data_IF_479428434294
#
_entry.id   IF_479428434294
#
_cell.length_a   1.000
_cell.length_b   1.000
_cell.length_c   1.000
_cell.angle_alpha   90.00
_cell.angle_beta   90.00
_cell.angle_gamma   90.00
#
_symmetry.space_group_name_H-M   'P 1'
#
loop_
_entity.id
_entity.type
_entity.pdbx_description
1 polymer ?
#
# COMPACT_ATOMS: atom_id res chain seq x y z
N UNK A 1 -55.62 -51.36 11.69
CA UNK A 1 -55.39 -49.64 11.59
C UNK A 1 -53.93 -49.01 11.50
N UNK A 2 -53.61 -48.68 9.91
CA UNK A 2 -52.27 -48.40 10.24
C UNK A 2 -52.49 -46.50 10.27
N UNK A 3 -52.07 -46.10 11.01
CA UNK A 3 -51.97 -44.65 11.17
C UNK A 3 -50.82 -43.68 10.12
N UNK A 4 -51.60 -43.04 8.94
CA UNK A 4 -51.57 -42.04 8.04
C UNK A 4 -50.59 -41.36 8.19
N UNK A 5 -49.29 -41.34 7.36
CA UNK A 5 -48.47 -39.82 7.34
C UNK A 5 -48.63 -38.36 6.84
N UNK A 6 -48.73 -37.59 8.00
CA UNK A 6 -48.99 -36.30 7.68
C UNK A 6 -47.42 -35.27 6.89
N UNK A 7 -47.94 -35.70 5.40
CA UNK A 7 -47.17 -34.30 4.63
C UNK A 7 -47.19 -32.78 5.60
N UNK A 8 -46.31 -31.94 5.87
CA UNK A 8 -45.89 -31.30 5.39
C UNK A 8 -44.72 -30.09 5.91
N UNK A 9 -43.80 -29.74 5.13
CA UNK A 9 -42.91 -29.21 5.34
C UNK A 9 -43.25 -27.27 5.82
N UNK A 10 -42.64 -26.75 6.97
CA UNK A 10 -43.21 -25.48 6.90
C UNK A 10 -41.25 -24.72 6.22
N UNK A 11 -41.51 -23.99 5.45
CA UNK A 11 -40.71 -23.06 4.96
C UNK A 11 -40.79 -21.77 5.89
N UNK A 12 -39.55 -21.51 6.50
CA UNK A 12 -39.19 -20.07 6.95
C UNK A 12 -38.10 -20.38 8.49
N UNK A 13 -36.88 -20.59 7.70
CA UNK A 13 -35.77 -20.53 8.45
C UNK A 13 -34.93 -19.34 8.17
N UNK A 14 -35.30 -18.11 7.44
CA UNK A 14 -34.77 -17.36 7.28
C UNK A 14 -34.96 -15.88 8.07
N UNK A 15 -35.87 -15.96 9.19
CA UNK A 15 -36.20 -14.78 9.93
C UNK A 15 -35.37 -14.68 11.15
N UNK A 16 -35.25 -15.50 11.50
CA UNK A 16 -34.57 -15.51 13.14
C UNK A 16 -32.78 -14.91 13.28
N UNK A 17 -32.34 -15.52 12.00
CA UNK A 17 -30.87 -15.42 12.17
C UNK A 17 -30.60 -13.52 11.84
N UNK A 18 -31.34 -13.02 11.71
CA UNK A 18 -31.42 -11.74 11.69
C UNK A 18 -31.98 -10.37 12.35
N UNK A 19 -32.64 -11.17 13.15
CA UNK A 19 -33.45 -10.51 14.91
C UNK A 19 -32.04 -10.80 15.48
N UNK A 20 -31.40 -12.11 15.33
CA UNK A 20 -30.32 -12.37 16.55
C UNK A 20 -28.96 -11.71 16.24
N UNK A 21 -28.70 -10.99 14.97
CA UNK A 21 -27.65 -9.85 14.32
C UNK A 21 -27.89 -8.67 14.97
N UNK A 22 -29.25 -8.41 14.88
CA UNK A 22 -29.43 -6.98 15.29
C UNK A 22 -30.05 -6.98 16.63
N UNK A 23 -30.05 -7.94 17.37
CA UNK A 23 -29.91 -7.51 18.87
C UNK A 23 -28.17 -8.18 19.64
N UNK A 24 -27.16 -8.92 19.27
CA UNK A 24 -26.17 -8.60 19.58
C UNK A 24 -25.48 -7.14 19.16
N UNK A 25 -26.19 -6.34 17.85
CA UNK A 25 -25.73 -5.44 17.55
C UNK A 25 -26.18 -4.20 18.83
N UNK A 26 -27.09 -4.40 19.54
CA UNK A 26 -27.91 -3.66 20.21
C UNK A 26 -27.71 -3.26 22.04
N UNK A 27 -27.07 -4.56 22.00
CA UNK A 27 -26.26 -4.78 23.24
C UNK A 27 -24.88 -4.41 23.23
N UNK A 28 -24.32 -4.32 22.11
CA UNK A 28 -22.99 -3.82 22.36
C UNK A 28 -22.90 -2.36 21.88
N UNK A 29 -23.73 -1.68 21.75
CA UNK A 29 -23.86 0.00 21.86
C UNK A 29 -24.15 0.58 23.16
N UNK A 30 -24.96 -0.47 24.16
CA UNK A 30 -25.41 0.06 25.15
C UNK A 30 -24.47 -0.43 26.63
N UNK A 31 -23.26 -1.09 26.00
CA UNK A 31 -22.12 -1.75 26.65
C UNK A 31 -20.34 -0.84 26.64
N UNK A 32 -20.71 0.26 25.24
CA UNK A 32 -19.59 1.00 25.09
C UNK A 32 -20.11 2.89 25.43
N UNK A 33 -21.17 2.72 26.39
CA UNK A 33 -21.79 3.52 26.67
C UNK A 33 -21.49 3.92 28.69
N UNK A 34 -20.91 3.20 28.84
CA UNK A 34 -20.56 2.87 30.72
C UNK A 34 -19.04 2.97 30.68
N UNK A 35 -18.05 3.60 29.36
CA UNK A 35 -16.78 3.51 29.59
C UNK A 35 -16.17 4.63 30.73
N UNK A 36 -15.60 4.92 31.69
CA UNK A 36 -15.37 6.13 32.55
C UNK A 36 -14.57 7.08 31.90
N UNK A 37 -14.86 8.36 31.44
CA UNK A 37 -14.16 9.58 30.82
C UNK A 37 -13.19 9.94 32.09
N UNK A 38 -11.73 9.32 31.43
CA UNK A 38 -11.11 10.27 31.74
C UNK A 38 -9.17 9.31 31.30
N UNK A 39 -8.91 9.60 30.29
CA UNK A 39 -7.41 9.49 29.50
C UNK A 39 -7.03 10.64 29.15
N UNK A 40 -5.79 11.30 29.36
CA UNK A 40 -5.48 12.51 29.32
C UNK A 40 -5.42 12.76 27.48
N UNK A 41 -4.36 14.20 27.47
CA UNK A 41 -4.07 14.74 26.63
C UNK A 41 -3.74 14.00 25.38
N UNK A 42 -3.66 14.41 23.39
CA UNK A 42 -2.21 13.79 22.68
C UNK A 42 -1.60 14.39 22.68
N UNK A 43 -0.50 13.45 22.27
CA UNK A 43 0.65 13.55 21.64
C UNK A 43 1.08 14.57 20.53
N UNK A 44 2.14 15.48 20.44
CA UNK A 44 1.49 16.71 19.74
C UNK A 44 2.12 16.45 18.16
N UNK A 45 1.00 16.14 16.84
CA UNK A 45 2.64 17.27 15.79
C UNK A 45 1.56 16.57 14.38
N UNK A 46 -0.21 15.92 14.35
CA UNK A 46 -0.41 15.90 13.49
C UNK A 46 -1.95 16.27 12.86
N UNK A 47 -2.38 17.57 12.56
CA UNK A 47 -3.13 18.05 11.46
C UNK A 47 -3.96 17.53 10.52
N UNK A 48 -5.19 16.86 10.33
CA UNK A 48 -6.30 16.66 9.71
C UNK A 48 -6.15 17.92 8.40
N UNK A 49 -6.60 16.88 7.33
CA UNK A 49 -7.10 17.99 6.20
C UNK A 49 -8.63 17.52 5.34
N UNK A 50 -9.11 18.92 5.92
CA UNK A 50 -10.72 18.46 5.21
C UNK A 50 -10.69 19.10 3.84
N UNK A 51 -10.59 18.30 3.26
CA UNK A 51 -11.75 18.49 1.74
C UNK A 51 -13.08 19.20 1.87
N UNK A 52 -13.66 20.01 1.23
CA UNK A 52 -14.81 20.50 1.20
C UNK A 52 -14.94 20.22 -0.07
N UNK A 53 -16.48 19.35 -0.50
CA UNK A 53 -17.45 19.70 -1.29
C UNK A 53 -19.01 19.21 -1.12
N UNK A 54 -19.52 20.64 -1.24
CA UNK A 54 -21.14 20.32 -1.06
C UNK A 54 -22.09 19.38 -1.06
N UNK A 55 -22.67 18.41 -0.72
CA UNK A 55 -23.23 17.35 -0.22
C UNK A 55 -22.85 16.00 0.08
N UNK A 56 -21.71 15.54 0.27
CA UNK A 56 -21.23 14.24 0.47
C UNK A 56 -20.40 14.52 1.80
N UNK A 57 -20.46 13.39 2.49
CA UNK A 57 -19.36 13.70 4.27
C UNK A 57 -18.10 13.88 3.85
N UNK A 58 -17.28 14.40 3.67
CA UNK A 58 -16.17 14.72 3.31
C UNK A 58 -15.09 13.43 3.79
N UNK A 59 -14.48 12.83 2.77
CA UNK A 59 -14.24 11.62 3.01
C UNK A 59 -12.60 12.43 3.52
N UNK A 60 -12.14 12.22 4.77
CA UNK A 60 -10.89 12.82 5.13
C UNK A 60 -9.38 11.70 4.55
N UNK A 61 -8.81 12.60 3.43
CA UNK A 61 -7.57 11.51 3.06
C UNK A 61 -6.17 12.36 4.30
N UNK A 62 -5.45 11.05 3.88
CA UNK A 62 -4.61 11.50 4.76
C UNK A 62 -2.90 10.84 3.98
N UNK A 63 -2.02 12.13 3.91
CA UNK A 63 -1.09 12.53 2.71
C UNK A 63 0.20 12.84 3.54
N UNK A 64 0.79 11.53 3.44
CA UNK A 64 2.23 11.13 3.91
C UNK A 64 3.50 11.00 2.44
N UNK A 65 3.75 12.67 2.15
CA UNK A 65 5.17 12.84 1.78
C UNK A 65 6.72 12.25 1.95
N UNK A 66 7.09 11.12 1.99
CA UNK A 66 8.11 10.63 2.28
C UNK A 66 9.40 10.69 1.25
N UNK A 67 10.88 10.98 1.75
CA UNK A 67 11.71 11.35 1.16
C UNK A 67 12.52 10.12 1.33
N UNK A 68 13.31 9.51 0.19
CA UNK A 68 14.24 8.27 0.14
C UNK A 68 15.36 8.82 -0.40
N UNK A 69 16.34 8.83 -0.19
CA UNK A 69 17.75 9.57 -0.44
C UNK A 69 18.32 8.29 -0.81
N UNK A 70 18.66 7.70 -1.92
CA UNK A 70 19.82 6.79 -2.20
C UNK A 70 21.35 7.24 -3.09
N UNK A 71 22.48 6.18 -2.27
CA UNK A 71 23.63 6.43 -3.01
C UNK A 71 23.70 5.67 -4.04
N UNK A 72 22.28 5.96 -5.54
CA UNK A 72 22.75 5.09 -6.70
C UNK A 72 22.41 5.82 -7.68
N UNK A 73 21.96 5.77 -9.20
CA UNK A 73 21.53 6.65 -9.89
C UNK A 73 19.85 6.02 -9.95
N UNK A 74 19.34 7.23 -10.66
CA UNK A 74 18.01 7.51 -10.99
C UNK A 74 17.70 6.14 -11.91
N UNK A 75 18.86 5.58 -13.11
CA UNK A 75 18.94 4.45 -13.92
C UNK A 75 19.14 3.37 -13.52
N UNK A 76 19.79 3.29 -12.35
CA UNK A 76 20.31 2.15 -11.65
C UNK A 76 19.17 2.12 -10.76
N UNK A 77 18.54 2.40 -10.22
CA UNK A 77 17.42 2.44 -9.10
C UNK A 77 16.33 1.88 -9.69
N UNK A 78 15.89 2.07 -11.26
CA UNK A 78 15.16 1.25 -12.33
C UNK A 78 15.08 -0.42 -12.46
N UNK A 79 16.41 -0.43 -12.36
CA UNK A 79 16.56 -2.46 -12.62
C UNK A 79 16.64 -2.88 -11.00
N UNK A 80 17.33 -2.37 -9.82
CA UNK A 80 17.35 -2.09 -8.31
C UNK A 80 15.48 -1.88 -7.99
N UNK A 81 14.98 -1.54 -7.93
CA UNK A 81 13.82 -1.72 -7.56
C UNK A 81 12.65 -2.68 -8.07
N UNK A 82 12.97 -3.31 -9.33
CA UNK A 82 12.44 -4.12 -10.00
C UNK A 82 12.86 -5.70 -9.44
N UNK A 83 14.19 -5.66 -9.44
CA UNK A 83 14.91 -7.22 -8.67
C UNK A 83 14.95 -6.79 -7.10
N UNK A 84 14.78 -6.46 -6.31
CA UNK A 84 14.39 -6.02 -5.14
C UNK A 84 13.22 -6.61 -4.68
N UNK A 85 12.13 -5.42 -5.62
CA UNK A 85 10.30 -6.29 -5.47
C UNK A 85 10.37 -7.69 -5.82
N UNK A 86 10.84 -8.31 -6.64
CA UNK A 86 10.94 -10.14 -7.07
C UNK A 86 11.49 -10.41 -5.86
N UNK A 87 12.56 -10.78 -5.20
CA UNK A 87 13.04 -11.15 -4.16
C UNK A 87 12.23 -10.55 -2.75
N UNK A 88 12.10 -9.81 -2.44
CA UNK A 88 10.80 -9.36 -1.59
C UNK A 88 9.21 -10.02 -1.34
N UNK A 89 9.22 -10.32 -2.46
CA UNK A 89 7.88 -10.92 -2.64
C UNK A 89 7.95 -12.26 -2.53
N UNK A 90 8.78 -12.85 -2.74
CA UNK A 90 9.69 -13.83 -2.63
C UNK A 90 9.62 -14.25 -1.15
N UNK A 91 10.52 -13.93 -0.53
CA UNK A 91 10.59 -13.65 1.58
C UNK A 91 9.40 -13.35 2.04
N UNK A 92 7.89 -12.51 1.44
CA UNK A 92 6.75 -12.57 1.89
C UNK A 92 5.51 -13.72 1.64
N UNK A 93 6.23 -14.88 0.67
CA UNK A 93 4.95 -15.39 0.09
C UNK A 93 4.92 -17.23 0.90
N UNK A 94 3.84 -17.26 0.93
CA UNK A 94 4.33 -18.97 1.86
C UNK A 94 2.77 -19.59 2.89
N UNK A 95 2.51 -20.80 2.77
CA UNK A 95 1.52 -20.70 3.82
C UNK A 95 0.16 -20.06 3.25
N UNK A 96 -0.15 -20.16 1.66
CA UNK A 96 -1.67 -19.41 1.48
C UNK A 96 -1.46 -17.68 1.20
N UNK A 97 -0.37 -17.28 1.72
CA UNK A 97 -0.48 -15.94 1.97
C UNK A 97 1.09 -15.42 1.53
N UNK A 98 1.08 -14.08 0.77
CA UNK A 98 1.69 -13.67 -0.08
C UNK A 98 1.08 -12.75 -1.15
N UNK A 99 2.14 -12.60 -2.36
CA UNK A 99 1.93 -12.01 -3.61
C UNK A 99 1.23 -13.14 -4.28
N UNK A 100 0.38 -12.38 -4.94
CA UNK A 100 -0.11 -13.54 -6.28
C UNK A 100 0.14 -12.42 -7.98
N UNK A 101 0.55 -12.60 -8.78
CA UNK A 101 0.78 -11.62 -9.65
C UNK A 101 0.10 -11.96 -11.26
N UNK A 102 -0.87 -11.46 -11.06
CA UNK A 102 -1.91 -11.62 -12.52
C UNK A 102 -2.05 -11.38 -13.70
N UNK A 103 -1.53 -9.78 -13.67
CA UNK A 103 -1.11 -9.37 -15.43
C UNK A 103 0.76 -8.73 -14.79
N UNK A 104 1.02 -9.00 -15.94
CA UNK A 104 2.61 -7.82 -15.89
C UNK A 104 2.54 -7.59 -17.34
N UNK A 105 2.05 -6.72 -17.68
CA UNK A 105 1.91 -6.52 -19.20
C UNK A 105 2.75 -4.91 -20.02
N UNK A 106 3.33 -4.49 -20.76
CA UNK A 106 3.53 -3.48 -21.25
C UNK A 106 2.41 -2.59 -21.70
N UNK A 107 2.14 -1.21 -21.09
CA UNK A 107 0.90 -0.26 -21.34
C UNK A 107 1.29 0.85 -21.88
N UNK A 108 0.54 1.77 -23.27
CA UNK A 108 0.38 2.21 -23.67
C UNK A 108 -0.76 3.45 -23.84
N UNK A 109 -0.81 4.90 -23.65
CA UNK A 109 -2.21 5.75 -23.32
C UNK A 109 -2.38 6.13 -24.03
N UNK A 110 -3.04 6.75 -24.65
CA UNK A 110 -3.58 8.03 -25.38
C UNK A 110 -2.81 9.13 -25.54
N UNK A 111 -2.45 9.89 -24.05
CA UNK A 111 -2.09 10.39 -23.90
C UNK A 111 -0.34 10.70 -24.62
N UNK A 112 0.06 9.65 -24.69
CA UNK A 112 1.60 9.32 -24.76
C UNK A 112 2.37 8.51 -23.71
N UNK A 113 1.50 8.73 -22.43
CA UNK A 113 2.32 8.03 -21.02
C UNK A 113 2.63 6.00 -21.80
N UNK A 114 3.77 5.75 -21.55
CA UNK A 114 3.40 4.63 -21.70
C UNK A 114 4.52 3.84 -20.79
N UNK A 115 4.50 2.56 -20.53
CA UNK A 115 5.43 2.20 -19.07
C UNK A 115 4.57 0.75 -18.84
N UNK A 116 5.63 0.06 -17.78
CA UNK A 116 5.07 -1.30 -17.49
C UNK A 116 3.20 -1.44 -16.38
N UNK A 117 2.62 -1.94 -16.95
CA UNK A 117 1.29 -2.43 -16.36
C UNK A 117 1.38 -3.76 -15.16
N UNK A 118 1.40 -3.78 -14.01
CA UNK A 118 1.06 -4.73 -13.38
C UNK A 118 -0.32 -4.80 -12.29
N UNK A 119 -0.64 -5.89 -11.96
CA UNK A 119 -1.80 -6.40 -11.34
C UNK A 119 -1.60 -7.52 -10.66
N UNK A 120 -1.37 -7.21 -9.22
CA UNK A 120 -1.08 -8.13 -8.18
C UNK A 120 -2.15 -8.30 -6.67
N UNK A 121 -2.16 -9.40 -5.97
CA UNK A 121 -2.93 -9.69 -4.91
C UNK A 121 -2.35 -9.51 -3.66
N UNK A 122 -2.28 -9.56 -2.53
CA UNK A 122 -1.64 -9.55 -1.85
C UNK A 122 -2.58 -10.41 -0.43
N UNK A 123 -2.50 -11.34 -0.20
CA UNK A 123 -3.17 -12.09 0.80
C UNK A 123 -3.02 -11.87 1.85
N UNK A 124 -3.28 -11.72 2.78
CA UNK A 124 -2.80 -10.95 4.08
C UNK A 124 -3.20 -11.30 5.17
N UNK A 125 -4.07 -12.46 5.39
CA UNK A 125 -4.66 -13.52 6.09
C UNK A 125 -4.30 -13.39 7.40
N UNK A 126 -3.14 -14.27 7.85
CA UNK A 126 -2.10 -13.99 9.36
C UNK A 126 -1.71 -12.77 9.44
N UNK A 127 -1.10 -11.80 8.19
CA UNK A 127 -0.31 -10.58 8.20
C UNK A 127 -0.89 -9.58 8.69
N UNK A 128 -2.24 -9.59 8.87
CA UNK A 128 -2.91 -8.62 9.66
C UNK A 128 -3.01 -8.30 11.37
N UNK A 129 -2.92 -6.87 11.75
CA UNK A 129 -3.12 -6.89 12.91
C UNK A 129 -4.60 -7.48 13.37
N UNK A 130 -4.56 -8.12 14.67
CA UNK A 130 -5.39 -9.04 15.45
C UNK A 130 -7.04 -7.94 15.63
N UNK A 131 -7.45 -6.42 15.49
CA UNK A 131 -8.55 -6.34 15.30
C UNK A 131 -8.65 -5.68 13.88
N UNK A 132 -7.81 -5.88 12.99
CA UNK A 132 -8.65 -6.00 11.46
C UNK A 132 -9.15 -7.12 10.77
N UNK A 133 -8.40 -8.40 11.31
CA UNK A 133 -9.14 -9.80 11.32
C UNK A 133 -10.53 -10.24 11.87
N UNK A 134 -10.21 -9.32 13.00
CA UNK A 134 -11.71 -9.72 13.88
C UNK A 134 -13.02 -8.85 13.25
N UNK A 135 -12.75 -7.48 12.05
CA UNK A 135 -13.39 -6.57 11.39
C UNK A 135 -13.93 -7.22 9.77
N UNK A 136 -13.08 -8.12 9.22
CA UNK A 136 -12.63 -8.03 8.50
C UNK A 136 -13.09 -9.61 7.86
N UNK A 137 -13.90 -10.22 7.59
CA UNK A 137 -14.19 -11.31 6.62
C UNK A 137 -12.87 -11.74 6.16
N UNK A 138 -12.26 -13.29 6.33
CA UNK A 138 -10.90 -13.87 5.64
C UNK A 138 -11.72 -13.80 4.03
N UNK A 139 -12.83 -13.47 3.27
CA UNK A 139 -12.63 -13.42 2.10
C UNK A 139 -12.53 -11.58 1.98
N UNK A 140 -12.41 -10.77 2.63
CA UNK A 140 -11.67 -9.36 2.59
C UNK A 140 -10.44 -8.73 2.63
N UNK A 141 -10.07 -9.64 2.92
CA UNK A 141 -8.18 -9.77 3.45
C UNK A 141 -7.14 -10.01 1.93
N UNK A 142 -7.92 -9.76 0.93
CA UNK A 142 -7.43 -9.40 -0.39
C UNK A 142 -7.03 -8.35 -0.30
N UNK A 143 -5.89 -7.98 -0.57
CA UNK A 143 -5.54 -6.52 -1.21
C UNK A 143 -5.24 -6.44 -2.84
N UNK A 144 -5.67 -6.05 -3.71
CA UNK A 144 -5.41 -5.55 -5.00
C UNK A 144 -4.47 -4.69 -5.02
N UNK A 145 -3.25 -4.72 -5.83
CA UNK A 145 -2.45 -3.54 -6.19
C UNK A 145 -2.71 -3.74 -8.08
N UNK A 146 -2.44 -2.42 -8.16
CA UNK A 146 -2.70 -1.95 -9.89
C UNK A 146 -1.54 -0.99 -9.70
N UNK A 147 -0.67 -1.27 -10.18
CA UNK A 147 0.22 -0.44 -10.61
C UNK A 147 0.74 -0.12 -11.81
N UNK A 148 0.84 1.10 -12.56
CA UNK A 148 1.07 1.80 -13.37
C UNK A 148 2.78 2.01 -13.45
N UNK A 149 3.54 2.24 -13.90
CA UNK A 149 5.04 2.37 -13.50
C UNK A 149 5.76 2.70 -15.06
N UNK A 150 5.23 4.30 -14.98
CA UNK A 150 6.30 4.82 -16.75
C UNK A 150 7.47 5.29 -16.04
N UNK A 151 8.43 4.61 -15.70
CA UNK A 151 9.47 5.17 -15.08
C UNK A 151 10.19 6.41 -15.12
N UNK A 152 10.59 7.61 -15.28
CA UNK A 152 10.87 7.51 -13.46
C UNK A 152 9.55 7.87 -12.61
N UNK A 153 8.11 8.31 -12.89
CA UNK A 153 7.02 8.17 -12.03
C UNK A 153 5.90 6.41 -12.44
N UNK A 154 5.91 6.38 -10.76
CA UNK A 154 5.14 5.45 -10.72
C UNK A 154 4.12 5.61 -10.10
N UNK A 155 2.65 5.14 -10.51
CA UNK A 155 1.38 5.16 -9.75
C UNK A 155 1.19 3.78 -9.32
N UNK A 156 1.04 3.29 -7.77
CA UNK A 156 0.46 2.09 -7.35
C UNK A 156 -0.95 2.55 -6.47
N UNK A 157 -1.84 1.58 -7.14
CA UNK A 157 -3.36 1.43 -6.30
C UNK A 157 -3.69 0.96 -5.25
N UNK A 158 -3.75 0.07 -4.37
CA UNK A 158 -4.09 -1.03 -3.04
C UNK A 158 -5.97 -0.32 -2.87
N UNK A 159 -6.33 -1.28 -3.16
CA UNK A 159 -7.92 -1.62 -2.71
C UNK A 159 -8.32 -3.01 -2.20
N UNK A 160 -8.96 -3.44 -1.24
CA UNK A 160 -9.91 -4.40 -0.94
C UNK A 160 -10.79 -5.08 -1.66
N UNK A 161 -10.95 -5.86 -2.19
CA UNK A 161 -12.16 -6.77 -2.80
C UNK A 161 -11.98 -7.76 -3.59
N UNK A 162 -13.20 -8.20 -4.26
CA UNK A 162 -13.24 -9.36 -5.19
C UNK A 162 -12.69 -9.36 -6.65
N UNK A 163 -12.10 -10.75 -7.80
CA UNK A 163 -11.77 -10.53 -8.36
C UNK A 163 -12.59 -9.92 -9.89
N UNK A 164 -13.71 -10.05 -9.55
CA UNK A 164 -14.37 -10.19 -10.89
C UNK A 164 -15.65 -9.05 -10.85
N UNK A 165 -14.97 -7.96 -9.49
CA UNK A 165 -15.41 -6.59 -9.91
C UNK A 165 -14.68 -5.15 -10.18
N UNK A 166 -13.60 -5.49 -10.57
CA UNK A 166 -12.32 -4.21 -10.84
C UNK A 166 -12.44 -3.85 -12.43
N UNK A 167 -12.88 -4.32 -13.42
CA UNK A 167 -13.59 -4.23 -14.87
C UNK A 167 -14.08 -2.53 -15.29
N UNK A 168 -14.87 -2.02 -14.04
CA UNK A 168 -15.85 -1.60 -14.49
C UNK A 168 -15.22 -0.62 -14.25
N UNK A 169 -14.16 -0.14 -13.02
CA UNK A 169 -13.37 1.39 -12.33
C UNK A 169 -12.37 1.58 -13.66
N UNK A 170 -11.80 0.95 -14.55
CA UNK A 170 -11.03 1.30 -14.55
C UNK A 170 -11.11 2.69 -15.94
N UNK A 171 -12.45 2.57 -16.18
CA UNK A 171 -12.70 3.38 -17.14
C UNK A 171 -12.87 5.15 -16.50
N UNK A 172 -13.04 4.99 -15.53
CA UNK A 172 -13.52 5.95 -14.39
C UNK A 172 -12.10 7.02 -14.12
N UNK A 173 -10.71 6.18 -14.21
CA UNK A 173 -9.48 6.76 -13.60
C UNK A 173 -8.88 7.58 -14.53
N UNK A 174 -9.08 7.40 -15.63
CA UNK A 174 -8.26 8.13 -16.75
C UNK A 174 -9.44 9.42 -17.03
N UNK A 175 -10.44 9.80 -16.30
CA UNK A 175 -11.15 11.27 -16.78
C UNK A 175 -10.60 12.13 -15.18
N UNK A 176 -9.99 11.00 -14.11
CA UNK A 176 -9.70 11.83 -12.75
C UNK A 176 -8.23 12.72 -13.13
N UNK A 177 -7.42 12.04 -13.89
CA UNK A 177 -6.00 12.71 -14.58
C UNK A 177 -6.45 13.93 -15.35
N UNK A 178 -7.67 13.90 -16.27
CA UNK A 178 -7.76 14.86 -16.85
C UNK A 178 -8.73 16.02 -16.23
N UNK A 179 -8.95 16.11 -14.57
CA UNK A 179 -9.96 16.88 -14.25
C UNK A 179 -8.65 17.47 -12.87
N UNK A 180 -7.58 17.94 -12.72
CA UNK A 180 -6.74 18.58 -11.95
C UNK A 180 -6.96 19.90 -12.40
N UNK A 181 -7.22 20.18 -13.80
CA UNK A 181 -7.60 21.97 -14.42
C UNK A 181 -8.59 22.91 -14.14
N UNK A 182 -9.67 21.93 -13.86
CA UNK A 182 -11.16 22.58 -13.95
C UNK A 182 -12.00 22.75 -12.85
N UNK A 183 -12.40 24.10 -12.36
CA UNK A 183 -13.24 24.23 -10.97
C UNK A 183 -14.34 23.49 -10.96
N UNK A 184 -14.51 22.74 -9.76
CA UNK A 184 -15.85 21.59 -8.97
C UNK A 184 -16.67 22.60 -9.28
N UNK A 185 -17.46 23.07 -10.28
CA UNK A 185 -18.92 23.63 -9.69
C UNK A 185 -19.67 22.54 -11.23
N UNK A 186 -19.84 21.83 -11.95
CA UNK A 186 -20.27 21.28 -13.01
C UNK A 186 -20.07 19.74 -13.32
N UNK A 187 -19.93 18.81 -11.83
CA UNK A 187 -20.28 17.28 -12.32
C UNK A 187 -21.67 16.90 -11.47
N UNK A 188 -22.76 17.39 -11.32
CA UNK A 188 -23.59 17.04 -10.71
C UNK A 188 -24.77 16.08 -11.14
N UNK A 189 -24.40 15.95 -12.26
CA UNK A 189 -26.07 15.71 -13.57
C UNK A 189 -25.84 13.86 -13.85
N UNK A 190 -24.98 13.37 -13.91
CA UNK A 190 -25.14 12.19 -15.01
C UNK A 190 -24.28 10.77 -14.20
N UNK A 191 -25.25 10.23 -12.99
CA UNK A 191 -25.00 8.36 -12.73
C UNK A 191 -26.74 8.66 -12.25
N UNK A 192 -27.49 7.66 -13.50
CA UNK A 192 -29.07 7.50 -12.91
C UNK A 192 -28.33 5.80 -12.93
N UNK A 193 -28.88 5.14 -11.97
CA UNK A 193 -29.64 3.92 -11.15
C UNK A 193 -28.62 2.65 -12.25
N UNK A 194 -27.80 1.71 -11.51
CA UNK A 194 -28.43 0.26 -11.96
C UNK A 194 -28.27 -0.05 -10.62
N UNK A 195 -29.20 -1.40 -9.82
CA UNK A 195 -29.04 -1.99 -8.38
C UNK A 195 -28.57 -3.27 -8.98
N UNK A 196 -27.32 -3.60 -9.14
CA UNK A 196 -26.73 -5.00 -8.55
C UNK A 196 -26.07 -5.38 -6.96
N UNK A 197 -26.89 -6.13 -6.45
CA UNK A 197 -26.47 -6.51 -5.06
C UNK A 197 -25.63 -7.61 -5.17
N UNK A 198 -23.99 -7.18 -4.92
CA UNK A 198 -22.78 -8.07 -4.41
C UNK A 198 -22.39 -7.16 -2.91
N UNK A 199 -21.97 -8.40 -2.36
CA UNK A 199 -21.41 -8.15 -1.21
C UNK A 199 -20.15 -7.71 -1.20
N UNK A 200 -19.94 -6.30 -0.92
CA UNK A 200 -18.30 -5.55 -1.33
C UNK A 200 -18.15 -4.89 0.19
N UNK A 201 -17.62 -5.09 1.16
CA UNK A 201 -17.23 -4.99 2.32
C UNK A 201 -16.95 -3.91 2.31
N UNK A 202 -15.81 -3.05 1.88
CA UNK A 202 -15.29 -1.66 1.75
C UNK A 202 -15.40 -1.01 0.66
N UNK A 203 -15.55 -0.89 -0.51
CA UNK A 203 -15.93 -0.31 -1.62
C UNK A 203 -15.26 0.45 -1.61
N UNK A 204 -15.40 2.14 -1.81
CA UNK A 204 -14.61 3.33 -1.77
C UNK A 204 -14.26 3.92 -0.33
N UNK A 205 -14.84 2.87 0.95
CA UNK A 205 -14.47 3.00 1.99
C UNK A 205 -12.93 2.92 2.18
N UNK A 206 -12.15 2.40 1.70
CA UNK A 206 -10.69 1.95 1.68
C UNK A 206 -9.98 2.10 0.13
N UNK A 207 -8.53 2.75 0.61
CA UNK A 207 -7.37 3.08 -0.97
C UNK A 207 -6.47 3.27 0.01
N UNK A 208 -5.38 2.64 -0.62
CA UNK A 208 -3.99 3.25 -0.82
C UNK A 208 -3.36 3.58 -2.10
N UNK A 209 -3.31 4.74 -2.24
CA UNK A 209 -2.27 5.16 -3.06
C UNK A 209 -0.67 5.53 -3.05
N UNK A 210 -0.29 5.07 -3.75
CA UNK A 210 1.62 5.75 -3.63
C UNK A 210 1.54 6.17 -5.30
N UNK A 211 2.22 7.37 -5.03
CA UNK A 211 2.62 7.95 -6.46
C UNK A 211 4.18 8.23 -5.55
N UNK A 212 5.09 8.37 -7.13
CA UNK A 212 6.50 8.25 -7.11
C UNK A 212 7.42 8.74 -8.09
N UNK A 213 7.80 9.99 -7.55
CA UNK A 213 8.93 10.54 -8.62
C UNK A 213 10.26 10.26 -8.22
N UNK A 214 11.08 9.44 -8.89
CA UNK A 214 12.21 9.36 -9.02
C UNK A 214 13.25 10.73 -9.15
N UNK A 215 13.98 11.33 -8.78
CA UNK A 215 14.75 12.35 -9.39
C UNK A 215 16.03 12.21 -9.32
N UNK A 216 17.28 12.72 -10.08
CA UNK A 216 18.60 12.53 -9.51
C UNK A 216 18.81 13.93 -8.50
N UNK A 217 18.48 13.95 -7.17
CA UNK A 217 19.09 14.96 -6.67
C UNK A 217 18.73 14.09 -5.41
N UNK A 218 18.74 15.39 -4.43
CA UNK A 218 19.16 14.91 -2.83
C UNK A 218 18.07 14.91 -1.83
N UNK A 219 16.86 15.43 -2.46
CA UNK A 219 15.49 15.18 -1.60
C UNK A 219 15.30 16.39 -0.87
N UNK A 220 15.63 17.58 -2.21
CA UNK A 220 15.49 19.29 -1.69
C UNK A 220 14.19 19.67 -2.44
N UNK A 221 13.92 19.00 -3.27
CA UNK A 221 12.75 19.51 -4.03
C UNK A 221 11.46 19.43 -3.06
N UNK A 222 10.63 20.43 -3.05
CA UNK A 222 9.36 20.70 -2.41
C UNK A 222 8.47 20.59 -3.33
N UNK A 223 7.03 19.99 -2.80
CA UNK A 223 5.59 19.54 -4.02
C UNK A 223 6.14 19.28 -5.21
N UNK A 224 7.03 18.36 -5.55
CA UNK A 224 7.28 17.22 -6.69
C UNK A 224 5.89 16.51 -7.55
N UNK A 225 4.76 16.83 -6.67
CA UNK A 225 3.55 16.05 -7.14
C UNK A 225 2.50 17.37 -7.48
N UNK A 226 3.00 18.75 -7.29
CA UNK A 226 2.29 19.40 -7.35
C UNK A 226 0.66 19.40 -6.89
N UNK A 227 0.87 19.13 -5.53
CA UNK A 227 -0.31 19.00 -5.12
C UNK A 227 -0.75 20.84 -4.54
N UNK A 228 -2.26 21.28 -4.40
CA UNK A 228 -2.46 22.23 -4.58
C UNK A 228 -2.09 23.21 -3.25
N UNK A 229 -1.98 24.28 -3.13
CA UNK A 229 -0.71 24.93 -1.76
C UNK A 229 -1.51 24.77 -0.55
N UNK A 230 -2.99 24.70 -0.16
CA UNK A 230 -3.65 24.60 0.97
C UNK A 230 -3.51 23.02 1.16
N UNK A 231 -3.53 21.83 0.16
CA UNK A 231 -3.13 20.35 1.13
C UNK A 231 -1.51 20.74 1.08
N UNK A 232 -0.88 20.61 0.68
CA UNK A 232 0.47 20.57 0.84
C UNK A 232 1.00 21.05 2.11
N UNK A 233 0.41 22.69 2.52
CA UNK A 233 0.68 23.60 3.35
C UNK A 233 0.16 22.25 4.77
N UNK A 234 -0.46 21.30 4.91
CA UNK A 234 -0.97 20.16 6.02
C UNK A 234 0.11 19.38 5.92
N UNK A 235 0.61 18.95 4.80
CA UNK A 235 1.67 17.56 5.26
C UNK A 235 3.25 17.97 5.24
N UNK A 236 3.25 16.79 6.64
CA UNK A 236 5.02 16.70 7.10
C UNK A 236 5.58 15.65 5.81
N UNK A 237 6.63 16.17 5.87
CA UNK A 237 7.37 15.15 4.93
C UNK A 237 8.63 14.69 5.70
N UNK A 238 8.36 13.22 5.54
CA UNK A 238 9.21 11.82 6.12
C UNK A 238 10.19 11.77 5.63
N UNK A 239 11.72 11.71 6.52
CA UNK A 239 12.93 11.26 5.80
C UNK A 239 13.15 10.11 6.08
N UNK A 240 12.78 9.21 5.20
CA UNK A 240 14.08 8.01 5.33
C UNK A 240 15.64 7.68 5.33
N UNK A 241 16.58 7.61 6.24
CA UNK A 241 17.25 7.49 6.12
C UNK A 241 17.95 6.10 6.49
N UNK A 242 18.11 5.35 5.22
CA UNK A 242 18.57 3.90 5.09
C UNK A 242 19.43 3.35 5.98
N UNK A 243 20.32 4.35 6.58
CA UNK A 243 21.66 4.12 7.41
C UNK A 243 21.18 4.23 8.93
N UNK A 244 20.20 4.94 9.28
CA UNK A 244 19.83 5.14 10.44
C UNK A 244 19.22 3.90 11.15
N UNK A 245 20.25 3.37 11.77
CA UNK A 245 19.06 1.99 12.50
C UNK A 245 18.16 2.27 13.64
N UNK A 246 17.84 3.33 14.17
CA UNK A 246 16.96 3.75 14.84
C UNK A 246 15.26 3.89 13.93
N UNK A 247 15.54 4.01 13.12
CA UNK A 247 14.50 3.06 11.83
C UNK A 247 13.82 2.30 11.79
N UNK A 248 14.67 1.26 12.20
CA UNK A 248 14.53 -0.06 12.03
C UNK A 248 14.08 -0.92 13.16
N UNK A 249 13.01 -1.48 13.49
CA UNK A 249 12.42 -1.98 14.01
C UNK A 249 13.65 -3.33 14.35
N UNK A 250 13.52 -3.73 16.21
CA UNK A 250 14.30 -4.62 16.37
C UNK A 250 14.31 -5.94 16.09
N UNK A 251 12.68 -6.13 15.51
CA UNK A 251 12.40 -7.53 14.99
C UNK A 251 12.61 -7.54 13.43
N UNK A 252 12.61 -6.79 12.89
CA UNK A 252 13.47 -6.04 11.57
C UNK A 252 14.96 -6.45 11.12
N UNK A 253 15.50 -5.95 12.05
CA UNK A 253 17.28 -6.03 11.73
C UNK A 253 17.29 -7.07 11.42
N UNK A 254 17.98 -7.15 10.70
CA UNK A 254 19.28 -8.01 9.80
C UNK A 254 20.68 -7.64 9.47
N UNK A 255 21.81 -8.36 10.19
CA UNK A 255 23.44 -7.45 9.94
C UNK A 255 23.44 -7.70 8.40
N UNK A 256 23.55 -8.54 7.76
CA UNK A 256 23.31 -8.89 6.13
C UNK A 256 22.39 -7.64 5.63
N UNK A 257 21.39 -7.49 5.59
CA UNK A 257 20.74 -6.07 5.42
C UNK A 257 20.68 -4.81 5.61
N UNK A 258 21.78 -4.56 6.29
CA UNK A 258 22.41 -3.12 6.92
C UNK A 258 23.37 -2.39 6.30
N UNK A 259 22.67 -0.94 5.95
CA UNK A 259 23.93 -0.61 4.79
C UNK A 259 24.90 0.19 5.28
N UNK A 260 24.97 0.50 7.01
CA UNK A 260 25.79 1.06 7.91
C UNK A 260 27.03 0.42 7.87
N UNK A 261 26.73 -1.26 7.77
CA UNK A 261 28.24 -1.98 7.31
C UNK A 261 28.15 -3.18 6.02
N UNK A 262 26.99 -2.96 5.51
CA UNK A 262 27.61 -3.44 3.52
C UNK A 262 28.41 -2.14 3.33
N UNK A 263 29.35 -3.19 2.40
CA UNK A 263 30.04 -2.67 1.31
C UNK A 263 30.15 -3.35 -0.01
N UNK A 264 29.83 -2.72 -1.32
CA UNK A 264 29.38 -3.10 -2.76
C UNK A 264 30.78 -3.71 -2.67
N UNK A 265 31.27 -5.08 -3.38
CA UNK A 265 32.42 -5.67 -3.69
C UNK A 265 32.46 -4.81 -4.91
N UNK A 266 31.19 -4.87 -5.86
CA UNK A 266 31.29 -4.34 -7.47
C UNK A 266 31.48 -3.21 -7.86
N UNK A 267 31.16 -2.68 -6.57
CA UNK A 267 30.88 -1.00 -7.21
C UNK A 267 31.88 -0.17 -5.76
N UNK A 268 32.52 -0.34 -5.38
CA UNK A 268 33.01 0.10 -3.44
C UNK A 268 32.26 0.99 -2.86
N UNK A 269 30.83 1.13 -3.37
CA UNK A 269 29.85 1.46 -2.45
C UNK A 269 29.65 0.96 -1.19
N UNK A 270 29.52 2.14 0.11
CA UNK A 270 29.06 1.53 1.76
C UNK A 270 30.58 1.28 1.76
N UNK A 271 30.41 1.12 3.39
CA UNK A 271 29.80 1.40 4.58
C UNK A 271 29.21 2.67 4.05
N UNK A 272 27.47 2.81 4.59
CA UNK A 272 26.90 4.37 4.75
C UNK A 272 27.23 4.64 6.21
N UNK A 273 27.98 5.50 6.70
CA UNK A 273 28.66 6.22 7.90
C UNK A 273 27.16 7.81 7.85
N UNK A 274 27.08 7.90 9.60
CA UNK A 274 26.61 8.54 10.00
C UNK A 274 26.29 10.01 9.29
N UNK A 275 27.16 10.30 8.35
CA UNK A 275 26.77 11.81 7.99
C UNK A 275 27.23 11.67 6.07
N UNK A 276 26.78 10.22 6.01
CA UNK A 276 27.01 9.20 4.08
C UNK A 276 25.95 10.79 3.33
N UNK A 277 24.78 11.04 4.05
CA UNK A 277 23.84 12.46 3.02
C UNK A 277 24.45 13.68 3.01
N UNK A 278 25.53 14.01 3.87
CA UNK A 278 25.91 15.02 3.52
C UNK A 278 27.08 15.04 2.34
N UNK A 279 27.72 14.18 2.92
CA UNK A 279 28.95 13.65 1.62
C UNK A 279 29.17 13.08 0.70
N UNK A 280 27.29 12.63 0.10
CA UNK A 280 27.31 11.95 -1.23
C UNK A 280 27.23 12.69 -1.98
N UNK A 281 26.67 14.24 -1.81
CA UNK A 281 27.05 15.57 -3.29
C UNK A 281 28.33 15.79 -3.00
N UNK A 282 29.29 15.17 -2.72
CA UNK A 282 30.52 15.67 -2.76
C UNK A 282 31.34 14.55 -3.38
N UNK A 283 30.99 13.61 -3.32
CA UNK A 283 31.53 12.46 -3.93
C UNK A 283 31.10 12.18 -5.27
N UNK A 284 32.26 12.42 -6.27
CA UNK A 284 32.06 12.61 -7.46
C UNK A 284 31.88 11.21 -8.45
N UNK A 285 32.42 9.81 -7.62
CA UNK A 285 32.06 8.97 -8.15
C UNK A 285 31.30 8.20 -7.63
N UNK A 286 30.25 8.86 -7.08
CA UNK A 286 28.79 8.03 -6.04
C UNK A 286 27.66 8.71 -6.60
N UNK A 287 26.92 8.11 -7.83
CA UNK A 287 25.60 8.55 -7.85
C UNK A 287 24.41 8.78 -7.21
N UNK A 288 23.75 9.59 -7.33
CA UNK A 288 22.42 9.77 -6.34
C UNK A 288 21.53 10.29 -6.89
N UNK A 289 20.00 9.93 -5.85
CA UNK A 289 18.51 9.77 -6.37
C UNK A 289 18.05 9.92 -4.99
N UNK A 290 17.09 10.74 -5.12
CA UNK A 290 15.93 10.59 -4.13
C UNK A 290 14.63 10.02 -4.80
N UNK A 291 13.87 9.14 -4.17
CA UNK A 291 12.35 8.40 -3.95
C UNK A 291 11.47 9.72 -3.46
N UNK A 292 10.77 10.38 -4.42
CA UNK A 292 9.75 10.95 -3.29
C UNK A 292 8.46 10.37 -3.47
N UNK A 293 7.94 10.09 -2.27
CA UNK A 293 6.93 8.68 -2.44
C UNK A 293 5.79 9.07 -1.29
N UNK A 294 4.91 10.15 -2.37
CA UNK A 294 3.33 10.41 -1.57
C UNK A 294 2.55 9.10 -1.66
N UNK A 295 2.06 8.90 -0.19
CA UNK A 295 1.21 8.06 0.11
C UNK A 295 -0.09 8.56 0.38
N UNK A 296 -1.33 8.41 -0.53
CA UNK A 296 -2.37 8.77 0.12
C UNK A 296 -3.22 7.19 0.32
N UNK A 297 -3.98 7.65 2.18
CA UNK A 297 -4.53 6.89 2.45
C UNK A 297 -6.04 7.74 2.49
N UNK A 298 -6.96 6.67 2.51
CA UNK A 298 -8.47 6.43 1.98
C UNK A 298 -9.03 5.49 3.77
N UNK A 299 -9.08 5.48 4.53
CA UNK A 299 -10.07 4.61 5.19
C UNK A 299 -11.39 4.98 6.05
N UNK A 300 -12.33 4.74 5.36
CA UNK A 300 -14.15 5.64 6.14
C UNK A 300 -14.56 4.73 7.10
N UNK A 301 -14.40 4.38 7.92
CA UNK A 301 -14.80 3.69 9.28
C UNK A 301 -15.57 4.50 10.52
N UNK A 302 -16.77 4.16 11.04
CA UNK A 302 -17.16 5.30 12.31
C UNK A 302 -16.09 4.77 13.17
N UNK A 303 -15.36 5.47 14.05
CA UNK A 303 -14.83 4.85 15.34
C UNK A 303 -13.53 4.27 14.78
N UNK A 304 -12.66 3.82 13.94
CA UNK A 304 -11.50 3.22 13.36
C UNK A 304 -10.49 4.21 12.79
N UNK A 305 -11.26 5.32 12.14
CA UNK A 305 -10.30 5.81 10.97
C UNK A 305 -9.20 6.41 11.24
N UNK A 306 -8.51 7.38 12.17
CA UNK A 306 -7.48 7.98 12.49
C UNK A 306 -6.49 6.62 13.17
N UNK A 307 -7.15 5.18 13.43
CA UNK A 307 -6.44 4.37 14.14
C UNK A 307 -5.64 3.68 13.04
N UNK A 308 -6.43 3.04 11.90
CA UNK A 308 -6.46 2.55 10.56
C UNK A 308 -5.30 3.20 9.55
N UNK A 309 -5.34 4.81 9.65
CA UNK A 309 -4.82 5.51 8.78
C UNK A 309 -3.30 5.60 9.31
N UNK A 310 -3.19 5.67 10.86
CA UNK A 310 -1.99 6.03 11.56
C UNK A 310 -1.14 4.38 11.48
N UNK A 311 -1.98 3.81 11.52
CA UNK A 311 -1.46 2.06 11.21
C UNK A 311 -0.99 1.96 10.27
N UNK A 312 -1.49 2.02 8.99
CA UNK A 312 -1.09 1.55 7.67
C UNK A 312 0.48 2.69 7.38
N UNK A 313 0.57 4.26 7.80
CA UNK A 313 1.57 4.58 7.27
C UNK A 313 2.38 4.06 8.37
N UNK A 314 2.67 3.64 9.64
CA UNK A 314 3.57 3.03 10.46
C UNK A 314 4.01 2.21 9.21
N UNK A 315 3.20 1.41 8.61
CA UNK A 315 3.79 0.18 8.09
C UNK A 315 4.09 0.55 6.80
N UNK A 316 3.35 1.41 5.91
CA UNK A 316 4.51 1.50 5.07
C UNK A 316 5.53 2.29 4.98
N UNK A 317 5.80 3.62 5.91
CA UNK A 317 7.11 4.02 6.47
C UNK A 317 8.28 2.26 6.70
N UNK A 318 7.47 1.37 7.42
CA UNK A 318 8.05 0.42 7.54
C UNK A 318 8.58 -0.14 6.72
N UNK A 319 8.05 -0.44 5.54
CA UNK A 319 8.22 -0.91 4.28
C UNK A 319 8.88 -0.53 3.35
N UNK A 320 9.15 1.16 3.27
CA UNK A 320 9.69 1.77 2.22
C UNK A 320 11.62 1.51 3.02
N UNK A 321 11.37 1.64 4.11
CA UNK A 321 12.88 1.27 5.52
C UNK A 321 13.50 0.25 5.06
N UNK A 322 12.51 -0.72 5.48
CA UNK A 322 13.31 -2.09 4.95
C UNK A 322 13.48 -2.78 3.93
N UNK A 323 12.59 -1.79 2.60
CA UNK A 323 12.91 -2.32 1.60
C UNK A 323 14.00 -1.81 0.86
N UNK A 324 14.38 -0.27 1.17
CA UNK A 324 15.59 0.19 0.53
C UNK A 324 16.87 0.13 1.28
N UNK A 325 17.27 -0.39 2.19
CA UNK A 325 17.92 -1.18 3.04
C UNK A 325 18.23 -2.54 2.40
N UNK A 326 17.47 -3.39 1.98
CA UNK A 326 17.67 -4.81 1.10
C UNK A 326 18.35 -3.97 0.14
N UNK A 327 17.29 -3.22 -0.79
CA UNK A 327 17.83 -2.78 -2.39
C UNK A 327 19.00 -2.58 -2.38
N UNK A 328 19.45 -1.64 -1.14
CA UNK A 328 21.08 -1.34 -0.83
C UNK A 328 21.99 -2.44 -0.55
N UNK A 329 21.88 -2.96 -0.14
CA UNK A 329 22.65 -4.29 0.64
C UNK A 329 22.83 -5.21 -0.81
N UNK A 330 21.64 -5.40 -1.56
CA UNK A 330 21.74 -6.33 -2.86
C UNK A 330 22.40 -5.98 -4.16
N UNK A 331 22.68 -4.70 -3.80
CA UNK A 331 23.62 -4.22 -4.82
C UNK A 331 24.61 -4.92 -5.95
N UNK A 332 25.02 -5.55 -5.19
CA UNK A 332 26.12 -6.57 -6.35
C UNK A 332 25.29 -7.67 -7.17
N UNK A 333 24.22 -8.22 -6.53
CA UNK A 333 23.09 -8.97 -6.99
C UNK A 333 22.04 -8.54 -8.12
N UNK A 334 22.30 -7.03 -8.38
CA UNK A 334 21.48 -6.32 -9.70
C UNK A 334 22.34 -5.55 -10.35
N UNK A 335 23.36 -4.84 -9.81
CA UNK A 335 24.11 -4.06 -10.54
C UNK A 335 24.09 -4.06 -11.65
N UNK A 336 24.66 -5.29 -12.16
CA UNK A 336 24.96 -6.14 -13.46
C UNK A 336 23.73 -6.35 -14.20
N UNK A 337 22.28 -6.03 -13.90
CA UNK A 337 21.01 -7.02 -14.49
C UNK A 337 20.94 -6.05 -15.56
N UNK A 338 20.73 -6.49 -16.95
CA UNK A 338 19.93 -5.46 -17.91
C UNK A 338 18.33 -5.80 -17.39
N UNK A 339 18.00 -4.33 -18.39
CA UNK A 339 16.18 -5.04 -18.05
C UNK A 339 15.38 -6.12 -18.77
N UNK A 340 15.96 -6.72 -19.69
CA UNK A 340 15.92 -7.83 -20.12
C UNK A 340 15.85 -8.99 -19.04
N UNK A 341 17.12 -9.20 -18.44
CA UNK A 341 17.16 -10.34 -17.33
C UNK A 341 16.38 -9.99 -16.11
N UNK A 342 15.37 -8.63 -15.96
CA UNK A 342 14.38 -8.23 -14.85
C UNK A 342 13.25 -9.03 -15.63
N UNK A 343 13.03 -8.71 -17.05
CA UNK A 343 11.56 -9.42 -17.38
C UNK A 343 11.91 -11.12 -17.67
N UNK A 344 12.94 -11.53 -17.63
CA UNK A 344 13.15 -13.14 -17.76
C UNK A 344 12.89 -13.24 -16.29
N UNK A 345 13.60 -12.50 -14.86
CA UNK A 345 13.27 -13.13 -13.90
C UNK A 345 11.77 -12.81 -13.54
N UNK A 346 11.04 -11.79 -13.36
CA UNK A 346 9.53 -11.26 -13.54
C UNK A 346 8.79 -12.54 -13.88
N UNK A 347 9.44 -12.84 -15.05
CA UNK A 347 8.48 -14.36 -15.10
C UNK A 347 8.43 -15.96 -14.49
N UNK A 348 9.69 -15.61 -13.56
CA UNK A 348 9.81 -16.48 -13.41
C UNK A 348 9.47 -16.80 -11.66
N UNK A 349 10.03 -15.41 -11.24
CA UNK A 349 8.88 -15.01 -10.21
C UNK A 349 7.95 -15.29 -10.11
N UNK A 350 7.17 -15.26 -11.00
CA UNK A 350 5.43 -15.30 -10.74
C UNK A 350 5.19 -16.62 -11.01
N UNK A 351 6.21 -17.53 -11.44
CA UNK A 351 5.54 -19.18 -11.29
C UNK A 351 6.20 -19.37 -10.66
N UNK A 352 7.14 -18.98 -9.33
CA UNK A 352 7.97 -19.32 -8.16
C UNK A 352 7.01 -19.33 -7.29
N UNK A 353 6.52 -17.61 -7.41
CA UNK A 353 5.31 -17.13 -5.98
C UNK A 353 4.20 -18.21 -6.03
N UNK A 354 3.40 -18.66 -7.05
CA UNK A 354 2.30 -19.68 -7.20
C UNK A 354 2.83 -20.89 -6.12
N UNK A 355 3.99 -21.65 -6.51
CA UNK A 355 4.42 -22.62 -5.88
C UNK A 355 4.95 -22.07 -4.11
N UNK A 356 5.45 -21.38 -4.27
CA UNK A 356 5.70 -21.15 -2.87
C UNK A 356 4.58 -20.58 -1.93
N UNK A 357 3.55 -20.16 -2.83
CA UNK A 357 2.08 -19.83 -1.64
C UNK A 357 1.75 -20.91 -1.35
N UNK A 358 1.52 -22.23 -2.19
CA UNK A 358 0.95 -23.27 -1.83
C UNK A 358 2.22 -24.84 -1.20
N UNK A 359 3.39 -24.53 -1.03
CA UNK A 359 4.11 -25.09 -0.55
C UNK A 359 4.74 -24.79 0.72
N UNK A 360 5.53 -23.82 0.83
CA UNK A 360 6.51 -23.37 2.02
C UNK A 360 5.37 -22.79 3.20
N UNK A 361 5.65 -22.80 4.38
CA UNK A 361 5.09 -22.35 5.56
C UNK A 361 4.72 -20.93 5.09
N UNK A 362 4.26 -20.22 6.09
CA UNK A 362 3.94 -18.37 6.42
C UNK A 362 5.33 -17.89 6.81
N UNK A 363 5.54 -17.31 6.46
CA UNK A 363 7.15 -16.55 6.46
C UNK A 363 7.00 -14.88 6.27
N UNK A 364 7.85 -14.30 6.17
CA UNK A 364 8.11 -12.65 6.31
C UNK A 364 7.45 -11.67 7.27
N UNK A 365 7.42 -10.49 6.94
CA UNK A 365 6.73 -9.47 8.13
C UNK A 365 5.31 -9.88 8.89
N UNK A 366 5.20 -10.03 9.95
CA UNK A 366 3.45 -9.53 10.54
C UNK A 366 3.46 -8.20 11.18
N UNK A 367 2.29 -8.09 11.08
CA UNK A 367 1.78 -6.94 11.69
C UNK A 367 1.40 -7.53 13.18
N UNK A 368 2.24 -6.38 14.19
CA UNK A 368 1.86 -6.58 15.64
C UNK A 368 0.71 -5.72 15.72
N UNK A 369 -0.40 -5.42 17.00
CA UNK A 369 -0.95 -4.72 17.51
C UNK A 369 -0.55 -3.77 18.30
N UNK A 370 1.10 -3.51 18.12
CA UNK A 370 1.33 -2.83 18.94
C UNK A 370 1.38 -0.99 18.34
#
# INVERSE_FOLDING_TARGET
MDPVLPEHLPQNATRDTVECLLQVHKTHVDWLGKLPRTLGHPVEGIELVQCSTTRTKTALLLLYPSRVVLPISVEEYQVAQLYSVAEASKNETGGGEGVEVLKNEPYAKEDGEKGQYTHKIYHLQSKVPGFVRMLAPASALKVHEKAWNAYPYCRTTRKMGKRKDLSEFDKGHIVMARRLDQSISKTAAVVGCSRSAVNEYMKDNFMIMIETWHKPDIGDQENVHKLDPETWKKTEVVYIDIADRRQVEDKDYKPEEDPATFKSTKTGRGPLGPQWRKELPQKTDCPHMCAYKLVTVKFKWFGLQNKVEGFIHKQEKRLFTNFHRQLFCWMDRWIDLTMDDIRRMEEETQKELDKMREKDPVKGMSASDE
#
